data_IF_327227889967
#
_entry.id   IF_327227889967
#
_cell.length_a   1.000
_cell.length_b   1.000
_cell.length_c   1.000
_cell.angle_alpha   90.00
_cell.angle_beta   90.00
_cell.angle_gamma   90.00
#
_symmetry.space_group_name_H-M   'P 1'
#
loop_
_entity.id
_entity.type
_entity.pdbx_description
1 polymer ?
#
# COMPACT_ATOMS: atom_id res chain seq x y z
N UNK A 1 5.14 -0.93 18.01
CA UNK A 1 3.93 -0.92 17.54
C UNK A 1 3.61 -0.48 16.36
N UNK A 2 2.93 -1.32 15.36
CA UNK A 2 2.56 -1.10 13.83
C UNK A 2 1.36 -0.35 14.19
N UNK A 3 1.21 0.95 13.57
CA UNK A 3 0.09 1.54 13.60
C UNK A 3 -0.84 0.70 12.12
N UNK A 4 -1.75 0.85 11.92
CA UNK A 4 -2.37 0.51 10.40
C UNK A 4 -3.28 1.98 10.51
N UNK A 5 -2.35 2.39 8.87
CA UNK A 5 -3.62 3.73 8.54
C UNK A 5 -4.78 3.57 7.78
N UNK A 6 -5.41 4.23 7.85
CA UNK A 6 -6.54 4.41 7.61
C UNK A 6 -6.07 4.67 5.83
N UNK A 7 -7.41 3.87 5.09
CA UNK A 7 -6.97 4.16 3.65
C UNK A 7 -8.00 5.12 3.45
N UNK A 8 -7.59 5.66 2.44
CA UNK A 8 -8.49 7.07 1.53
C UNK A 8 -9.39 6.06 0.76
N UNK A 9 -10.44 6.06 0.52
CA UNK A 9 -11.08 5.33 -0.49
C UNK A 9 -11.05 5.99 -1.78
N UNK A 10 -10.95 7.34 -1.73
CA UNK A 10 -10.68 8.01 -2.92
C UNK A 10 -9.04 7.75 -3.72
N UNK A 11 -8.29 7.44 -2.88
CA UNK A 11 -6.66 7.32 -3.31
C UNK A 11 -6.44 6.17 -3.58
N UNK A 12 -6.77 5.22 -4.94
CA UNK A 12 -6.76 3.86 -5.26
C UNK A 12 -5.87 4.00 -6.74
N UNK A 13 -5.37 2.61 -7.05
CA UNK A 13 -4.48 1.99 -8.19
C UNK A 13 -4.99 0.80 -8.16
N UNK A 14 -5.23 0.34 -9.53
CA UNK A 14 -5.47 -1.13 -9.77
C UNK A 14 -4.10 -1.51 -10.28
N UNK A 15 -3.32 -2.73 -9.88
CA UNK A 15 -2.29 -3.49 -10.57
C UNK A 15 -2.29 -4.54 -10.82
N UNK A 16 -2.01 -4.87 -11.99
CA UNK A 16 -2.43 -6.53 -12.32
C UNK A 16 -3.77 -7.52 -11.91
N UNK A 17 -4.49 -6.45 -11.92
CA UNK A 17 -6.11 -6.94 -11.62
C UNK A 17 -6.22 -7.24 -9.90
N UNK A 18 -4.97 -6.56 -8.91
CA UNK A 18 -5.64 -5.81 -7.60
C UNK A 18 -5.92 -4.81 -7.62
N UNK A 19 -6.64 -4.46 -6.63
CA UNK A 19 -6.66 -3.17 -6.20
C UNK A 19 -5.75 -2.54 -4.79
N UNK A 20 -5.14 -1.32 -4.77
CA UNK A 20 -4.16 -1.19 -3.68
C UNK A 20 -4.86 0.13 -3.56
N UNK A 21 -5.76 0.43 -2.15
CA UNK A 21 -5.82 1.81 -1.37
C UNK A 21 -4.72 2.12 -0.31
N UNK A 22 -4.24 3.67 -1.23
CA UNK A 22 -3.72 4.72 -0.27
C UNK A 22 -4.23 5.26 0.69
N UNK A 23 -3.42 5.76 1.85
CA UNK A 23 -4.23 6.57 2.76
C UNK A 23 -3.74 8.05 2.60
N UNK A 24 -3.18 8.47 1.65
CA UNK A 24 -2.91 9.77 1.74
C UNK A 24 -2.52 10.06 -0.24
N UNK A 25 -2.52 11.26 -1.10
CA UNK A 25 -2.70 11.28 -2.17
C UNK A 25 -0.49 11.50 -1.82
N UNK A 26 -0.44 12.05 -0.95
CA UNK A 26 1.44 12.02 -0.95
C UNK A 26 1.90 10.76 -0.68
N UNK A 27 1.15 9.72 -0.03
CA UNK A 27 1.51 8.39 -0.03
C UNK A 27 1.59 7.73 -1.51
N UNK A 28 0.25 8.08 -2.01
CA UNK A 28 0.13 7.53 -3.50
C UNK A 28 1.30 7.98 -4.53
N UNK A 29 1.32 9.86 -4.29
CA UNK A 29 2.62 10.13 -5.50
C UNK A 29 4.27 9.18 -4.84
N UNK A 30 4.44 8.86 -3.79
CA UNK A 30 5.63 8.22 -3.03
C UNK A 30 5.58 6.57 -3.65
N UNK A 31 4.61 6.08 -3.20
CA UNK A 31 4.02 4.45 -3.74
C UNK A 31 4.30 4.30 -5.63
N UNK A 32 3.92 5.24 -6.22
CA UNK A 32 3.84 5.76 -7.71
C UNK A 32 5.45 5.69 -8.21
N UNK A 33 6.50 6.16 -7.42
CA UNK A 33 7.35 6.00 -7.98
C UNK A 33 8.02 4.27 -8.07
N UNK A 34 7.95 3.65 -7.38
CA UNK A 34 8.16 2.53 -7.35
C UNK A 34 7.54 0.98 -6.87
N UNK A 35 6.28 1.59 -7.86
CA UNK A 35 5.26 0.22 -7.46
C UNK A 35 5.41 -1.26 -6.93
N UNK A 36 6.53 -2.23 -7.77
CA UNK A 36 6.79 -3.13 -7.73
C UNK A 36 7.83 -3.71 -6.56
N UNK A 37 8.41 -2.85 -6.09
CA UNK A 37 9.34 -2.58 -4.99
C UNK A 37 8.48 -2.47 -3.71
N UNK A 38 7.44 -1.21 -3.57
CA UNK A 38 6.94 -1.44 -2.32
C UNK A 38 5.78 -2.83 -2.26
N UNK A 39 5.30 -3.27 -3.74
CA UNK A 39 4.15 -4.63 -3.26
C UNK A 39 5.14 -6.08 -2.82
N UNK A 40 6.48 -5.89 -3.39
CA UNK A 40 7.19 -7.01 -3.14
C UNK A 40 7.85 -6.27 -1.21
N UNK A 41 7.87 -5.78 -0.78
CA UNK A 41 8.01 -4.88 0.94
C UNK A 41 7.13 -5.73 1.17
N UNK A 42 5.68 -4.85 0.76
CA UNK A 42 4.36 -5.46 1.63
C UNK A 42 3.97 -6.73 1.63
N UNK A 43 4.20 -7.59 0.52
CA UNK A 43 4.28 -9.13 0.81
C UNK A 43 5.28 -9.46 1.84
N UNK A 44 6.04 -9.04 2.19
CA UNK A 44 7.28 -9.66 3.06
C UNK A 44 6.71 -9.47 4.53
N UNK A 45 6.28 -7.99 4.76
CA UNK A 45 6.27 -7.32 5.76
C UNK A 45 4.97 -8.05 6.36
N UNK A 46 3.94 -8.28 5.47
CA UNK A 46 2.40 -8.52 5.70
C UNK A 46 1.85 -9.19 6.54
N UNK A 47 2.26 -10.53 6.71
CA UNK A 47 2.78 -11.99 7.78
C UNK A 47 2.76 -11.37 8.98
N UNK A 48 3.82 -10.85 8.68
CA UNK A 48 3.84 -10.09 10.51
C UNK A 48 3.00 -9.13 11.51
N UNK A 49 2.05 -8.61 10.56
CA UNK A 49 1.12 -7.33 11.01
C UNK A 49 -0.25 -8.48 11.18
N UNK A 50 -0.39 -9.74 10.82
CA UNK A 50 -1.92 -10.51 11.25
C UNK A 50 -1.79 -11.29 12.67
N UNK A 51 -0.45 -10.78 13.08
CA UNK A 51 0.03 -11.49 14.87
C UNK A 51 -1.02 -10.94 15.74
#
# INVERSE_FOLDING_TARGET
MGRIAKADPTVWKIVQGKLYLNCSQNIKRKWEQDIPGYIEKANKNWPSVLK
#
